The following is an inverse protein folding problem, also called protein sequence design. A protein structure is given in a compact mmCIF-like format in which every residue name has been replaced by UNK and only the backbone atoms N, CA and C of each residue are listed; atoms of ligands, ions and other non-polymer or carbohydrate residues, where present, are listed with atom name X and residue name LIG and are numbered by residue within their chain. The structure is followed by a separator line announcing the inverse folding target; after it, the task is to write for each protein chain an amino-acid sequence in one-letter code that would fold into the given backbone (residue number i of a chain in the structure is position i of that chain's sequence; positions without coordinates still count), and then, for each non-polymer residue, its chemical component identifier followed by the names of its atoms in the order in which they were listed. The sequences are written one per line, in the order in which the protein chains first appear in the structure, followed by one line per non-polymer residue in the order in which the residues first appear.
data_IF_350772931757
#
_entry.id   IF_350772931757
#
_cell.length_a   1.000
_cell.length_b   1.000
_cell.length_c   1.000
_cell.angle_alpha   90.00
_cell.angle_beta   90.00
_cell.angle_gamma   90.00
#
_symmetry.space_group_name_H-M   'P 1'
#
loop_
_entity.id
_entity.type
_entity.pdbx_description
1 polymer ?
#
# COMPACT_ATOMS: atom_id res chain seq x y z
N UNK A 1 39.71 -16.69 22.70
CA UNK A 1 38.43 -17.29 23.31
C UNK A 1 37.98 -14.93 22.96
N UNK A 2 37.35 -15.00 22.05
CA UNK A 2 36.60 -14.06 22.01
C UNK A 2 35.08 -13.69 22.87
N UNK A 3 35.20 -12.60 23.90
CA UNK A 3 34.71 -12.09 24.63
C UNK A 3 32.83 -12.87 24.24
N UNK A 4 31.89 -13.45 24.43
CA UNK A 4 30.70 -13.78 23.88
C UNK A 4 29.82 -12.46 24.55
N UNK A 5 29.48 -11.37 23.65
CA UNK A 5 28.63 -10.57 23.75
C UNK A 5 27.54 -11.47 23.98
N UNK A 6 26.74 -11.73 25.32
CA UNK A 6 26.02 -11.83 25.52
C UNK A 6 24.49 -10.95 24.17
N UNK A 7 23.76 -11.31 23.50
CA UNK A 7 23.16 -10.15 22.79
C UNK A 7 21.95 -10.09 23.04
N UNK A 8 21.92 -8.66 23.34
CA UNK A 8 20.73 -7.93 23.82
C UNK A 8 19.26 -8.25 23.06
N UNK A 9 18.58 -9.13 23.48
CA UNK A 9 17.38 -9.45 22.82
C UNK A 9 16.50 -9.78 24.17
N UNK A 10 14.95 -9.25 23.73
CA UNK A 10 14.18 -8.71 22.42
C UNK A 10 12.80 -8.78 23.06
N UNK A 11 12.43 -10.10 23.47
CA UNK A 11 10.81 -10.30 23.61
C UNK A 11 10.26 -10.70 25.32
N UNK A 12 11.58 -10.50 26.12
CA UNK A 12 11.44 -10.36 27.27
C UNK A 12 10.23 -9.23 27.90
N UNK A 13 10.77 -7.89 27.20
CA UNK A 13 10.27 -6.67 26.97
C UNK A 13 8.47 -6.48 27.15
N UNK A 14 8.10 -7.41 25.81
CA UNK A 14 7.67 -7.22 25.38
C UNK A 14 6.30 -8.49 26.09
N UNK A 15 6.88 -9.81 26.54
CA UNK A 15 6.31 -10.14 27.79
C UNK A 15 5.61 -9.21 28.83
N UNK A 16 6.51 -8.69 29.25
CA UNK A 16 6.15 -7.61 30.37
C UNK A 16 4.35 -6.86 29.48
N UNK A 17 4.62 -6.23 28.57
CA UNK A 17 3.84 -5.86 27.93
C UNK A 17 2.53 -6.03 27.70
N UNK A 18 2.62 -7.62 27.61
CA UNK A 18 1.08 -8.26 27.52
C UNK A 18 0.73 -8.23 29.29
N UNK A 19 1.53 -8.66 30.10
CA UNK A 19 0.87 -8.25 31.65
C UNK A 19 0.68 -6.78 32.01
N UNK A 20 0.85 -6.23 31.46
CA UNK A 20 0.48 -4.53 31.67
C UNK A 20 -0.40 -4.24 31.90
N UNK A 21 -1.61 -4.81 31.15
CA UNK A 21 -3.09 -4.53 31.23
C UNK A 21 -3.53 -5.09 32.39
N UNK A 22 -3.54 -6.53 33.10
CA UNK A 22 -3.79 -7.55 33.76
C UNK A 22 -2.56 -8.75 33.94
N UNK A 23 -3.32 -8.97 35.37
CA UNK A 23 -2.40 -10.72 35.26
C UNK A 23 -2.94 -11.66 34.74
N UNK A 24 -2.24 -12.26 34.52
CA UNK A 24 -2.49 -13.76 33.18
C UNK A 24 -2.19 -15.23 33.78
N UNK A 25 -2.67 -16.36 33.76
CA UNK A 25 -2.14 -17.34 33.75
C UNK A 25 -1.36 -17.47 32.64
N UNK A 26 0.21 -18.39 32.76
CA UNK A 26 1.44 -18.27 31.80
C UNK A 26 0.43 -18.92 30.37
N UNK A 27 -0.51 -20.11 30.76
CA UNK A 27 -1.17 -20.72 28.90
C UNK A 27 -2.05 -19.86 28.45
N UNK A 28 -2.71 -19.07 29.10
CA UNK A 28 -3.86 -17.94 28.31
C UNK A 28 -2.69 -16.18 27.88
N UNK A 29 -1.32 -16.33 28.40
CA UNK A 29 -0.76 -15.55 27.91
C UNK A 29 -0.04 -15.83 26.76
N UNK A 30 0.55 -17.39 26.88
CA UNK A 30 1.14 -17.90 25.48
C UNK A 30 -0.23 -17.82 24.07
N UNK A 31 -1.13 -18.08 24.62
CA UNK A 31 -3.05 -18.02 23.89
C UNK A 31 -2.94 -16.78 23.27
N UNK A 32 -2.72 -15.83 24.32
CA UNK A 32 -2.89 -14.60 23.19
C UNK A 32 -1.68 -14.16 22.61
N UNK A 33 -0.68 -14.64 22.73
CA UNK A 33 0.77 -14.18 21.70
C UNK A 33 0.65 -15.09 20.09
N UNK A 34 -0.10 -15.97 20.08
CA UNK A 34 -0.74 -16.79 19.38
C UNK A 34 -1.79 -16.25 18.27
N UNK A 35 -2.72 -15.61 18.61
CA UNK A 35 -3.58 -15.03 18.05
C UNK A 35 -3.43 -14.34 16.92
N UNK A 36 -4.34 -14.26 16.02
CA UNK A 36 -4.43 -13.96 14.47
C UNK A 36 -3.66 -12.50 14.25
N UNK A 37 -4.18 -11.57 15.20
CA UNK A 37 -3.98 -10.22 15.53
C UNK A 37 -2.57 -9.92 16.32
N UNK A 38 -1.56 -10.84 17.13
CA UNK A 38 -0.90 -10.42 18.30
C UNK A 38 0.53 -10.80 17.99
N UNK A 39 1.09 -10.11 19.09
CA UNK A 39 2.75 -10.09 19.00
C UNK A 39 3.41 -11.27 18.45
N UNK A 40 2.77 -12.81 18.40
CA UNK A 40 3.05 -13.80 17.34
C UNK A 40 3.38 -14.06 16.56
N UNK A 41 2.50 -13.23 15.33
CA UNK A 41 3.13 -13.15 14.02
C UNK A 41 4.53 -12.15 13.76
N UNK A 42 4.71 -11.42 14.59
CA UNK A 42 5.70 -10.38 14.89
C UNK A 42 6.82 -11.53 15.14
N UNK A 43 6.59 -11.75 16.51
CA UNK A 43 7.54 -12.97 17.07
C UNK A 43 7.43 -14.43 17.23
N UNK A 44 7.14 -14.96 16.63
CA UNK A 44 7.14 -17.07 16.56
C UNK A 44 8.08 -16.95 17.72
N UNK A 45 7.21 -17.61 18.73
CA UNK A 45 7.85 -18.55 19.82
C UNK A 45 7.96 -19.71 20.54
N UNK A 46 8.14 -21.03 20.30
CA UNK A 46 8.08 -22.08 21.19
C UNK A 46 7.46 -22.14 22.20
N UNK A 47 6.67 -22.61 22.66
CA UNK A 47 6.22 -23.11 24.28
C UNK A 47 7.23 -23.40 25.13
N UNK A 48 8.26 -24.19 24.90
CA UNK A 48 9.06 -24.21 25.65
C UNK A 48 10.41 -23.22 26.24
N UNK A 49 10.43 -22.26 24.86
CA UNK A 49 11.16 -21.21 24.85
C UNK A 49 10.36 -20.13 25.70
N UNK A 50 8.99 -20.15 25.56
CA UNK A 50 8.51 -18.95 26.36
C UNK A 50 7.96 -19.36 28.00
N UNK A 51 7.87 -20.55 28.18
CA UNK A 51 8.59 -21.06 29.82
C UNK A 51 9.46 -20.22 30.60
N UNK A 52 10.53 -20.79 29.90
CA UNK A 52 12.12 -20.48 30.14
C UNK A 52 12.15 -18.76 30.67
N UNK A 53 11.57 -18.41 29.04
CA UNK A 53 11.60 -16.55 29.80
C UNK A 53 11.27 -15.78 30.73
N UNK A 54 9.28 -16.44 30.75
CA UNK A 54 8.74 -16.21 32.18
C UNK A 54 9.46 -16.58 33.60
N UNK A 55 10.69 -17.83 33.70
CA UNK A 55 11.48 -18.17 34.35
C UNK A 55 12.58 -17.30 34.93
N UNK A 56 13.12 -16.53 33.69
CA UNK A 56 14.07 -15.86 33.86
C UNK A 56 13.69 -14.27 34.42
N UNK A 57 12.35 -14.32 34.18
CA UNK A 57 11.94 -12.99 34.14
C UNK A 57 11.28 -12.64 35.24
N UNK A 58 10.57 -13.84 36.21
CA UNK A 58 10.49 -14.29 37.91
C UNK A 58 12.17 -14.45 37.98
N UNK A 59 13.04 -14.78 37.72
CA UNK A 59 14.58 -14.60 38.58
C UNK A 59 14.96 -13.17 38.78
N UNK A 60 14.60 -12.17 37.67
CA UNK A 60 15.46 -11.24 37.64
C UNK A 60 13.83 -10.07 38.41
N UNK A 61 13.38 -10.16 38.94
CA UNK A 61 12.34 -9.44 39.61
C UNK A 61 11.35 -8.59 39.21
N UNK A 62 11.36 -9.17 37.70
CA UNK A 62 10.46 -8.48 36.76
C UNK A 62 8.88 -8.98 36.70
N UNK A 63 9.01 -10.49 37.26
CA UNK A 63 7.73 -10.63 37.44
C UNK A 63 7.34 -11.47 38.80
N UNK A 64 6.13 -11.65 39.24
CA UNK A 64 6.39 -12.78 40.71
C UNK A 64 4.69 -13.66 39.84
N UNK A 65 4.67 -14.68 40.68
CA UNK A 65 4.13 -16.14 40.26
C UNK A 65 3.31 -16.22 41.65
N UNK A 66 2.13 -15.91 41.68
CA UNK A 66 0.88 -16.12 43.05
C UNK A 66 0.64 -17.90 42.29
N UNK A 67 0.15 -19.02 43.15
CA UNK A 67 -0.18 -20.07 43.07
C UNK A 67 -1.66 -19.48 43.54
N UNK A 68 -3.28 -20.01 42.41
CA UNK A 68 -3.93 -19.49 43.11
C UNK A 68 -4.58 -21.05 42.79
N UNK A 69 -5.25 -21.47 44.00
CA UNK A 69 -6.14 -22.11 44.74
C UNK A 69 -7.78 -22.14 44.51
N UNK A 70 -8.80 -22.01 43.30
CA UNK A 70 -10.03 -21.70 43.70
C UNK A 70 -10.31 -23.61 43.62
N UNK A 71 -11.22 -24.04 44.51
CA UNK A 71 -11.61 -25.53 45.03
C UNK A 71 -11.78 -26.36 43.43
N UNK A 72 -10.98 -27.54 43.69
CA UNK A 72 -11.03 -28.60 43.06
C UNK A 72 -10.48 -28.51 41.47
N UNK A 73 -9.82 -27.79 40.71
CA UNK A 73 -8.87 -27.83 39.77
C UNK A 73 -7.41 -27.46 40.11
N UNK A 74 -6.99 -28.57 38.75
CA UNK A 74 -5.34 -27.94 38.69
C UNK A 74 -4.93 -26.84 39.25
N UNK A 75 -3.35 -26.35 40.41
CA UNK A 75 -3.20 -25.49 40.63
C UNK A 75 -2.71 -24.90 39.35
N UNK A 76 -2.94 -22.64 38.99
CA UNK A 76 -2.71 -22.19 37.67
C UNK A 76 -1.88 -21.34 38.42
N UNK A 77 -0.73 -21.32 37.66
CA UNK A 77 0.18 -20.15 38.14
C UNK A 77 -0.53 -18.85 37.33
N UNK A 78 -0.48 -17.71 38.65
CA UNK A 78 -1.06 -16.41 38.02
C UNK A 78 0.70 -15.78 38.11
N UNK A 79 0.22 -14.79 37.22
CA UNK A 79 1.92 -14.20 36.57
C UNK A 79 1.53 -12.61 36.76
N UNK A 80 1.84 -11.91 37.80
CA UNK A 80 2.06 -10.62 38.01
C UNK A 80 3.01 -9.67 37.53
N UNK A 81 2.33 -8.45 37.16
CA UNK A 81 3.82 -7.59 36.32
C UNK A 81 4.10 -7.08 37.81
N UNK A 82 5.51 -6.73 38.22
CA UNK A 82 6.09 -5.85 39.26
C UNK A 82 6.29 -4.77 38.91
N UNK A 83 6.36 -3.82 40.23
CA UNK A 83 6.78 -2.12 39.65
C UNK A 83 7.98 -2.07 38.79
N UNK A 84 9.10 -2.92 39.38
CA UNK A 84 10.52 -2.66 38.19
C UNK A 84 9.60 -3.31 36.55
N UNK A 85 9.28 -4.22 36.48
CA UNK A 85 8.94 -4.87 35.37
C UNK A 85 8.50 -3.95 34.87
N UNK A 86 7.26 -3.17 35.45
CA UNK A 86 6.47 -2.13 35.04
C UNK A 86 7.22 -0.94 34.11
N UNK A 87 8.18 -0.61 34.86
CA UNK A 87 9.47 0.31 34.88
C UNK A 87 10.79 0.17 33.73
N UNK A 88 10.74 -1.16 33.45
CA UNK A 88 11.43 -1.64 32.57
C UNK A 88 10.88 -1.44 30.94
N UNK A 89 9.63 -2.49 31.13
CA UNK A 89 9.08 -2.22 30.33
C UNK A 89 8.42 -0.71 29.51
N UNK A 90 8.47 0.23 30.18
CA UNK A 90 7.88 1.43 29.89
C UNK A 90 9.54 2.30 29.33
N UNK A 91 10.41 1.61 29.94
CA UNK A 91 11.92 2.81 29.22
C UNK A 91 11.96 1.94 27.98
N UNK A 92 11.83 0.51 28.02
CA UNK A 92 12.31 -0.30 26.82
C UNK A 92 11.34 0.57 25.55
N UNK A 93 9.70 0.66 25.73
CA UNK A 93 8.38 0.84 24.99
C UNK A 93 9.29 2.61 24.49
N UNK A 94 9.84 3.56 25.45
CA UNK A 94 9.90 4.91 25.05
C UNK A 94 11.53 5.03 24.45
N UNK A 95 12.31 3.99 24.37
CA UNK A 95 13.62 3.89 23.65
C UNK A 95 13.38 4.25 22.52
N UNK A 96 15.01 4.29 21.51
CA UNK A 96 15.51 3.91 20.11
C UNK A 96 15.44 3.03 20.50
N UNK A 97 15.09 1.86 18.92
CA UNK A 97 15.72 0.64 19.16
C UNK A 97 16.90 0.57 18.45
N UNK A 98 18.02 -0.13 19.25
CA UNK A 98 19.05 -0.17 18.81
C UNK A 98 19.43 -1.02 17.68
N UNK A 99 20.69 -0.19 17.11
CA UNK A 99 20.70 -1.64 15.40
C UNK A 99 21.64 -3.13 16.24
N UNK A 100 20.81 -3.63 15.98
CA UNK A 100 20.88 -5.02 16.03
C UNK A 100 20.34 -5.81 14.77
N UNK A 101 20.74 -7.20 14.78
CA UNK A 101 20.18 -8.31 13.78
C UNK A 101 18.11 -8.10 14.13
N UNK A 102 17.74 -8.22 14.92
CA UNK A 102 16.31 -7.97 14.95
C UNK A 102 15.73 -6.48 15.47
N UNK A 103 16.26 -5.62 15.21
CA UNK A 103 16.51 -4.16 15.07
C UNK A 103 14.44 -3.99 14.45
N UNK A 104 14.44 -4.55 13.12
CA UNK A 104 13.39 -4.73 12.32
C UNK A 104 11.79 -5.18 13.30
N UNK A 105 11.78 -6.78 14.22
CA UNK A 105 11.32 -7.01 15.08
C UNK A 105 10.81 -6.35 16.28
N UNK A 106 11.99 -5.96 17.26
CA UNK A 106 12.02 -4.99 17.99
C UNK A 106 10.80 -3.94 18.23
N UNK A 107 11.09 -3.06 16.75
CA UNK A 107 10.12 -1.76 16.28
C UNK A 107 9.13 -2.36 16.03
N UNK A 108 8.56 -3.31 15.14
CA UNK A 108 7.15 -3.63 15.29
C UNK A 108 6.47 -4.12 16.12
N UNK A 109 7.26 -5.20 17.35
CA UNK A 109 6.43 -5.20 18.95
C UNK A 109 6.85 -3.57 19.71
N UNK A 110 6.71 -2.68 19.43
CA UNK A 110 7.16 -1.93 20.31
C UNK A 110 5.93 -0.77 19.48
N UNK A 111 5.78 -1.01 18.37
CA UNK A 111 4.78 -0.11 17.65
C UNK A 111 3.55 -1.29 17.98
N UNK A 112 3.18 -1.87 18.27
CA UNK A 112 2.11 -2.99 18.89
C UNK A 112 1.89 -2.75 19.95
N UNK A 113 2.80 -2.15 20.71
CA UNK A 113 2.14 -2.03 22.28
C UNK A 113 1.58 -0.60 22.24
N UNK A 114 3.08 0.65 21.64
CA UNK A 114 2.47 2.06 21.27
C UNK A 114 1.19 2.15 20.63
N UNK A 115 0.57 1.29 20.11
CA UNK A 115 -0.81 1.36 19.19
C UNK A 115 -2.20 1.40 20.31
N UNK A 116 -1.88 0.52 21.64
CA UNK A 116 -2.40 0.57 22.50
C UNK A 116 -2.30 1.78 23.80
N UNK A 117 -1.48 2.27 23.84
CA UNK A 117 -1.16 3.41 24.71
C UNK A 117 -2.27 4.92 23.84
N UNK A 118 -2.60 5.44 24.87
CA UNK A 118 -3.20 6.62 24.50
C UNK A 118 -2.18 7.72 24.61
N UNK A 119 -2.78 8.63 23.02
CA UNK A 119 -2.05 9.78 22.69
C UNK A 119 -0.87 9.98 21.40
N UNK A 120 0.18 10.30 21.50
CA UNK A 120 0.98 10.58 20.20
C UNK A 120 2.26 9.63 20.24
N UNK A 121 2.12 8.30 21.43
CA UNK A 121 3.29 7.34 21.51
C UNK A 121 3.94 6.77 19.83
N UNK A 122 2.80 6.01 19.57
CA UNK A 122 3.27 5.77 17.72
C UNK A 122 4.13 6.53 16.87
N UNK A 123 3.29 7.97 16.68
CA UNK A 123 4.35 8.79 16.02
C UNK A 123 5.25 9.55 16.86
N UNK A 124 5.42 9.36 18.47
CA UNK A 124 6.50 9.38 19.23
C UNK A 124 7.83 8.61 18.57
N UNK A 125 7.68 7.60 18.66
CA UNK A 125 8.38 5.89 18.31
C UNK A 125 9.03 6.16 16.68
N UNK A 126 8.02 6.59 16.50
CA UNK A 126 8.33 6.47 14.21
C UNK A 126 9.46 7.81 14.06
N UNK A 127 9.38 8.66 15.13
CA UNK A 127 9.90 10.00 14.81
C UNK A 127 11.23 9.81 15.49
N UNK A 128 11.22 8.91 16.33
CA UNK A 128 12.89 8.94 17.26
C UNK A 128 13.33 7.67 16.46
N UNK A 129 13.02 7.03 15.78
CA UNK A 129 13.78 5.58 14.82
C UNK A 129 13.82 6.29 13.55
N UNK A 130 13.26 6.95 13.08
CA UNK A 130 13.52 7.75 12.08
C UNK A 130 15.18 8.47 12.13
N UNK A 131 15.02 9.77 13.15
CA UNK A 131 16.19 10.46 13.48
C UNK A 131 17.35 9.27 13.66
N UNK A 132 17.41 8.16 15.42
CA UNK A 132 18.02 7.14 14.64
C UNK A 132 18.55 6.94 13.53
N UNK A 133 18.04 5.89 12.58
CA UNK A 133 18.16 5.87 11.22
C UNK A 133 18.71 6.55 10.27
N UNK A 134 18.17 7.99 9.81
CA UNK A 134 18.86 9.10 9.46
C UNK A 134 20.45 9.11 9.96
N UNK A 135 20.35 9.16 11.51
CA UNK A 135 21.92 9.42 12.36
C UNK A 135 22.92 8.11 11.68
N UNK A 136 22.30 7.09 11.72
CA UNK A 136 23.03 5.87 11.19
C UNK A 136 23.58 5.94 9.68
N UNK A 137 22.34 6.42 9.33
CA UNK A 137 22.71 6.59 7.82
C UNK A 137 23.78 7.52 7.17
N UNK A 138 23.98 8.85 7.91
CA UNK A 138 24.99 9.70 8.02
C UNK A 138 26.34 8.96 8.53
N UNK A 139 26.22 8.17 9.55
CA UNK A 139 27.70 7.60 9.70
C UNK A 139 28.13 6.43 9.16
N UNK A 140 27.20 5.79 7.87
CA UNK A 140 27.81 4.74 6.97
C UNK A 140 28.08 5.06 5.55
N UNK A 141 27.40 6.94 5.48
CA UNK A 141 28.06 7.15 4.10
C UNK A 141 29.42 8.15 4.58
N UNK A 142 29.57 8.44 5.88
CA UNK A 142 31.01 8.98 6.27
C UNK A 142 32.56 7.86 5.98
N UNK A 143 31.97 6.63 6.62
CA UNK A 143 32.72 5.57 6.25
C UNK A 143 33.18 4.66 5.15
N UNK A 144 31.94 4.93 4.14
CA UNK A 144 31.95 4.91 2.92
C UNK A 144 33.02 5.40 1.73
N UNK A 145 32.81 7.33 2.90
CA UNK A 145 33.51 8.09 1.85
C UNK A 145 34.86 7.92 2.40
N UNK A 146 35.33 7.30 3.45
CA UNK A 146 36.80 7.05 4.19
C UNK A 146 37.52 5.86 3.78
N UNK A 147 36.64 4.73 2.75
CA UNK A 147 37.35 3.92 2.27
C UNK A 147 38.37 4.11 1.22
N UNK A 148 39.47 3.15 1.84
CA UNK A 148 40.83 3.49 0.82
C UNK A 148 40.24 2.78 -0.53
N UNK A 149 40.70 3.53 -1.25
CA UNK A 149 40.89 2.52 -3.18
C UNK A 149 41.07 1.71 -2.85
N UNK A 150 40.20 0.69 -3.54
CA UNK A 150 40.30 -0.83 -3.01
C UNK A 150 39.70 -2.06 -2.21
N UNK A 151 38.94 -1.54 -1.42
CA UNK A 151 38.46 -2.22 -0.33
C UNK A 151 36.99 -3.06 -1.16
N UNK A 152 37.06 -2.82 -1.82
CA UNK A 152 35.70 -3.89 -2.93
C UNK A 152 34.58 -4.24 -2.11
N UNK A 153 35.32 -5.27 -0.66
CA UNK A 153 34.27 -5.92 0.12
C UNK A 153 33.65 -4.89 1.06
N UNK A 154 34.68 -4.00 1.31
CA UNK A 154 34.29 -3.24 2.67
C UNK A 154 33.36 -2.29 2.55
N UNK A 155 33.29 -2.04 0.70
CA UNK A 155 32.16 -1.23 -0.11
C UNK A 155 31.18 -1.85 -0.15
N UNK A 156 31.04 -2.66 -0.58
CA UNK A 156 29.93 -3.79 -0.97
C UNK A 156 29.11 -3.93 0.74
N UNK A 157 29.58 -4.43 2.08
CA UNK A 157 28.88 -4.40 3.14
C UNK A 157 28.39 -3.28 3.24
N UNK A 158 29.16 -1.47 3.33
CA UNK A 158 28.51 -0.50 3.71
C UNK A 158 27.34 -0.23 3.09
N UNK A 159 27.30 -0.49 1.66
CA UNK A 159 26.19 -0.18 0.50
C UNK A 159 25.09 -1.20 0.99
N UNK A 160 25.44 -2.22 1.19
CA UNK A 160 24.26 -3.58 1.99
C UNK A 160 23.47 -2.93 2.91
N UNK A 161 24.46 -2.34 3.89
CA UNK A 161 23.94 -1.57 4.88
C UNK A 161 23.20 -0.18 5.13
N UNK A 162 23.78 0.62 4.10
CA UNK A 162 22.97 1.64 3.82
C UNK A 162 21.72 1.32 2.95
N UNK A 163 21.69 0.72 1.80
CA UNK A 163 19.97 0.33 1.21
C UNK A 163 19.23 -0.59 2.66
N UNK A 164 20.03 -1.27 3.53
CA UNK A 164 18.30 -1.52 4.62
C UNK A 164 18.40 -0.74 5.59
N UNK A 165 18.91 0.33 5.79
CA UNK A 165 18.72 1.57 6.62
C UNK A 165 17.51 2.73 5.58
N UNK A 166 18.25 3.09 4.51
CA UNK A 166 17.21 3.79 3.67
C UNK A 166 15.53 3.22 3.28
N UNK A 167 15.75 1.79 3.08
CA UNK A 167 14.53 0.97 3.29
C UNK A 167 13.61 1.10 4.45
N UNK A 168 14.36 1.30 5.62
CA UNK A 168 13.52 1.53 6.78
C UNK A 168 13.46 3.12 7.12
N UNK A 169 14.36 4.13 6.49
CA UNK A 169 13.59 5.42 6.86
C UNK A 169 12.62 5.40 5.68
N UNK A 170 12.48 5.38 4.65
CA UNK A 170 11.54 4.97 3.75
C UNK A 170 9.90 4.03 3.51
N UNK A 171 10.45 3.07 4.98
CA UNK A 171 8.72 2.89 5.63
C UNK A 171 8.61 4.05 6.69
N UNK A 172 9.47 4.11 7.27
CA UNK A 172 9.12 5.35 8.91
C UNK A 172 8.52 6.54 7.73
N UNK A 173 9.40 6.94 7.29
CA UNK A 173 8.66 8.34 6.41
C UNK A 173 7.12 8.09 5.85
N UNK A 174 6.96 6.89 5.64
CA UNK A 174 5.65 6.49 5.16
C UNK A 174 4.18 6.11 6.55
N UNK A 175 4.84 5.78 7.56
CA UNK A 175 4.31 5.89 9.12
C UNK A 175 4.00 7.04 9.84
N UNK A 176 4.86 7.87 9.53
CA UNK A 176 5.38 9.11 9.76
C UNK A 176 4.61 10.79 8.81
N UNK A 177 4.25 10.15 7.79
CA UNK A 177 3.44 10.95 6.62
C UNK A 177 1.71 10.41 7.54
N UNK A 178 1.39 11.83 7.74
CA UNK A 178 -0.01 11.97 8.25
C UNK A 178 -0.59 10.94 6.92
N UNK A 179 -1.60 10.01 7.77
CA UNK A 179 -1.40 9.04 6.54
C UNK A 179 -2.95 9.34 5.42
N UNK A 180 -2.84 9.77 4.30
CA UNK A 180 -3.99 9.87 3.69
C UNK A 180 -4.46 8.79 3.58
N UNK A 181 -5.98 8.72 3.91
CA UNK A 181 -7.08 7.70 3.35
C UNK A 181 -6.57 6.87 2.38
N UNK A 182 -6.17 5.55 2.39
CA UNK A 182 -6.32 4.69 1.30
C UNK A 182 -6.94 5.06 -0.36
N UNK A 183 -6.39 5.97 -0.82
CA UNK A 183 -6.96 6.27 -2.54
C UNK A 183 -6.67 5.06 -3.76
N UNK A 184 -7.24 3.80 -2.89
CA UNK A 184 -7.48 3.11 -3.72
C UNK A 184 -8.63 3.36 -4.31
N UNK A 185 -7.97 3.67 -5.86
CA UNK A 185 -9.04 3.87 -6.94
C UNK A 185 -9.44 2.73 -7.18
N UNK A 186 -10.68 2.45 -6.89
CA UNK A 186 -11.76 1.42 -7.87
C UNK A 186 -12.02 1.62 -9.04
N UNK A 187 -11.93 0.43 -9.81
CA UNK A 187 -12.34 0.87 -11.41
C UNK A 187 -13.42 -0.61 -11.54
N UNK A 188 -15.07 0.32 -11.49
CA UNK A 188 -16.12 -0.09 -12.04
C UNK A 188 -15.98 -0.92 -13.24
N UNK A 189 -16.36 -2.02 -13.54
CA UNK A 189 -17.07 -2.01 -14.94
C UNK A 189 -18.26 -2.98 -14.40
N UNK A 190 -19.64 -2.69 -15.92
CA UNK A 190 -20.73 -3.28 -15.89
C UNK A 190 -20.71 -3.30 -17.13
N UNK A 191 -22.14 -4.62 -17.61
CA UNK A 191 -22.34 -4.58 -18.53
C UNK A 191 -23.78 -3.22 -18.99
N UNK A 192 -24.02 -2.80 -19.89
CA UNK A 192 -25.17 -1.69 -20.01
C UNK A 192 -26.50 -2.29 -20.24
N UNK A 193 -27.34 -1.54 -19.86
CA UNK A 193 -28.63 -2.21 -19.86
C UNK A 193 -29.65 -1.92 -20.92
N UNK A 194 -29.38 -1.39 -22.09
CA UNK A 194 -29.47 -0.98 -23.53
C UNK A 194 -28.80 -1.71 -24.51
N UNK A 195 -27.82 -2.59 -24.04
CA UNK A 195 -26.91 -2.96 -24.54
C UNK A 195 -27.16 -4.12 -25.93
N UNK A 196 -26.79 -3.75 -27.15
CA UNK A 196 -27.58 -4.83 -28.05
C UNK A 196 -26.69 -6.17 -28.34
N UNK A 197 -25.77 -6.29 -27.33
CA UNK A 197 -25.25 -7.78 -27.04
C UNK A 197 -24.87 -8.37 -25.62
N UNK A 198 -26.32 -8.34 -24.82
CA UNK A 198 -26.22 -8.25 -23.15
C UNK A 198 -25.46 -9.24 -22.63
N UNK A 199 -25.63 -10.72 -23.29
CA UNK A 199 -25.27 -12.05 -23.21
C UNK A 199 -23.59 -11.73 -23.55
N UNK A 200 -23.00 -11.40 -24.21
CA UNK A 200 -21.38 -10.86 -24.59
C UNK A 200 -21.13 -10.07 -23.95
N UNK A 201 -22.25 -8.99 -23.31
CA UNK A 201 -21.19 -7.60 -22.61
C UNK A 201 -21.18 -8.52 -21.00
N UNK A 202 -22.21 -9.45 -20.51
CA UNK A 202 -22.21 -10.22 -19.57
C UNK A 202 -20.96 -11.16 -19.29
N UNK A 203 -21.00 -12.17 -20.44
CA UNK A 203 -19.60 -12.66 -20.99
C UNK A 203 -18.04 -11.84 -20.45
N UNK A 204 -18.09 -10.89 -21.30
CA UNK A 204 -16.90 -9.92 -21.12
C UNK A 204 -16.01 -9.30 -20.11
N UNK A 205 -17.50 -8.68 -19.66
CA UNK A 205 -16.81 -8.45 -17.48
C UNK A 205 -16.81 -9.57 -17.06
N UNK A 206 -17.29 -10.58 -17.20
CA UNK A 206 -17.00 -11.80 -15.94
C UNK A 206 -15.59 -12.60 -16.40
N UNK A 207 -15.24 -12.35 -17.91
CA UNK A 207 -13.68 -12.62 -18.11
C UNK A 207 -12.74 -11.59 -17.25
N UNK A 208 -12.62 -10.37 -17.60
CA UNK A 208 -12.21 -9.25 -17.45
C UNK A 208 -11.77 -9.57 -15.60
N UNK A 209 -13.05 -10.32 -14.46
CA UNK A 209 -13.18 -10.32 -13.26
C UNK A 209 -12.61 -11.69 -13.17
N UNK A 210 -11.94 -12.53 -14.56
CA UNK A 210 -11.77 -13.83 -13.95
C UNK A 210 -10.28 -14.19 -13.33
N UNK A 211 -9.63 -14.95 -13.10
CA UNK A 211 -8.30 -15.13 -12.98
C UNK A 211 -7.48 -14.98 -13.84
N UNK A 212 -7.87 -14.95 -15.15
CA UNK A 212 -7.06 -14.68 -16.24
C UNK A 212 -7.12 -13.62 -16.56
N UNK A 213 -8.39 -12.95 -16.82
CA UNK A 213 -8.29 -11.13 -16.70
C UNK A 213 -7.18 -10.83 -15.56
N UNK A 214 -7.37 -11.18 -14.26
CA UNK A 214 -7.02 -10.01 -13.14
C UNK A 214 -5.45 -10.90 -13.79
N UNK A 215 -4.75 -11.29 -13.79
CA UNK A 215 -3.23 -11.60 -14.31
C UNK A 215 -2.95 -10.68 -15.33
N UNK A 216 -3.61 -10.29 -16.35
CA UNK A 216 -3.60 -9.32 -17.44
C UNK A 216 -3.04 -8.05 -16.88
N UNK A 217 -4.45 -7.25 -16.00
CA UNK A 217 -4.36 -6.54 -14.88
C UNK A 217 -3.28 -5.96 -14.42
N UNK A 218 -2.89 -7.16 -13.83
CA UNK A 218 -1.60 -7.21 -12.48
C UNK A 218 -0.59 -6.95 -13.13
N UNK A 219 -0.31 -7.33 -14.50
CA UNK A 219 0.92 -7.20 -15.50
C UNK A 219 1.10 -6.01 -16.13
N UNK A 220 0.07 -5.38 -15.97
CA UNK A 220 -0.27 -3.92 -16.57
C UNK A 220 -0.15 -2.58 -15.68
N UNK A 221 -0.15 -3.40 -14.43
CA UNK A 221 0.41 -2.49 -12.99
C UNK A 221 -0.64 -2.12 -12.22
N UNK A 222 -1.91 -3.04 -12.18
CA UNK A 222 -3.12 -2.63 -11.69
C UNK A 222 -2.87 -3.50 -10.29
N UNK A 223 -4.09 -3.06 -9.59
CA UNK A 223 -4.04 -4.11 -8.42
C UNK A 223 -5.15 -5.07 -8.51
N UNK A 224 -5.15 -6.73 -8.84
CA UNK A 224 -6.36 -7.26 -8.65
C UNK A 224 -7.46 -6.98 -7.88
N UNK A 225 -8.64 -7.21 -8.22
CA UNK A 225 -10.16 -7.21 -7.34
C UNK A 225 -10.19 -8.48 -6.70
N UNK A 226 -10.71 -8.20 -5.79
CA UNK A 226 -11.03 -9.76 -4.70
C UNK A 226 -11.81 -10.83 -5.61
N UNK A 227 -11.60 -11.95 -6.75
CA UNK A 227 -12.17 -12.80 -7.29
C UNK A 227 -12.88 -13.76 -6.24
N UNK A 228 -14.89 -13.42 -6.34
CA UNK A 228 -15.04 -14.87 -5.60
C UNK A 228 -15.82 -15.55 -7.23
N UNK A 229 -15.36 -15.33 -8.62
CA UNK A 229 -15.81 -16.00 -9.56
C UNK A 229 -14.62 -16.81 -10.01
N UNK A 230 -15.39 -18.33 -10.18
CA UNK A 230 -14.40 -19.35 -10.81
C UNK A 230 -14.02 -18.98 -11.89
N UNK A 231 -13.50 -19.82 -13.07
CA UNK A 231 -13.14 -19.30 -14.61
C UNK A 231 -14.49 -20.01 -15.13
N UNK A 232 -14.95 -19.43 -15.99
CA UNK A 232 -15.94 -20.19 -16.76
C UNK A 232 -15.73 -21.42 -18.05
N UNK A 233 -15.70 -22.81 -17.40
CA UNK A 233 -15.68 -23.53 -17.85
C UNK A 233 -15.48 -23.28 -19.67
N UNK A 234 -14.32 -24.71 -19.76
CA UNK A 234 -13.95 -24.84 -21.04
C UNK A 234 -15.48 -24.81 -21.59
N UNK A 235 -15.19 -24.25 -23.43
CA UNK A 235 -16.45 -24.13 -23.89
C UNK A 235 -16.67 -25.52 -24.56
N UNK A 236 -18.09 -25.75 -24.88
CA UNK A 236 -18.68 -27.13 -25.57
C UNK A 236 -18.64 -26.49 -27.05
N UNK A 237 -18.31 -27.23 -28.03
CA UNK A 237 -18.59 -27.28 -29.55
C UNK A 237 -19.77 -27.99 -30.07
N UNK A 238 -20.02 -27.16 -30.79
CA UNK A 238 -21.29 -26.99 -31.96
C UNK A 238 -22.06 -26.24 -32.86
N UNK A 239 -22.18 -26.18 -34.25
CA UNK A 239 -21.28 -25.15 -34.91
C UNK A 239 -22.80 -24.28 -35.31
N UNK A 240 -22.48 -22.85 -35.27
CA UNK A 240 -23.02 -22.33 -36.65
C UNK A 240 -22.33 -21.02 -36.77
N UNK A 241 -21.63 -20.47 -37.64
CA UNK A 241 -20.85 -19.77 -38.14
C UNK A 241 -22.14 -18.13 -37.84
N UNK A 242 -22.02 -17.53 -36.23
CA UNK A 242 -22.96 -16.58 -36.32
C UNK A 242 -22.08 -14.98 -36.98
N UNK A 243 -23.79 -14.43 -37.12
CA UNK A 243 -23.52 -13.50 -38.18
C UNK A 243 -22.30 -12.28 -36.89
N UNK A 244 -21.38 -11.39 -37.95
CA UNK A 244 -20.67 -10.79 -37.01
C UNK A 244 -21.13 -10.35 -35.59
N UNK A 245 -20.80 -10.24 -34.67
CA UNK A 245 -21.42 -9.86 -33.09
C UNK A 245 -20.09 -8.66 -33.01
N UNK A 246 -20.83 -7.20 -33.00
CA UNK A 246 -19.85 -6.04 -32.49
C UNK A 246 -19.99 -6.06 -31.03
N UNK A 247 -19.22 -5.92 -30.22
CA UNK A 247 -19.20 -5.61 -28.36
C UNK A 247 -18.63 -4.30 -28.71
N UNK A 248 -19.39 -3.55 -28.21
CA UNK A 248 -18.58 -1.82 -27.85
C UNK A 248 -18.03 -2.09 -26.42
N UNK A 249 -17.22 -1.33 -26.17
CA UNK A 249 -16.85 -1.58 -24.72
C UNK A 249 -15.99 -0.03 -24.76
N UNK A 250 -16.90 1.01 -23.91
CA UNK A 250 -16.15 2.24 -23.49
C UNK A 250 -15.69 1.94 -21.90
N UNK A 251 -14.16 2.17 -22.28
CA UNK A 251 -13.14 2.25 -20.70
C UNK A 251 -12.49 3.39 -20.54
N UNK A 252 -12.13 3.55 -19.31
CA UNK A 252 -11.04 4.73 -19.02
C UNK A 252 -9.62 4.48 -19.69
N UNK A 253 -9.31 6.06 -19.95
CA UNK A 253 -8.51 5.62 -21.19
C UNK A 253 -6.71 5.09 -20.22
N UNK A 254 -6.73 5.22 -18.97
CA UNK A 254 -6.10 3.99 -18.11
C UNK A 254 -5.96 2.49 -18.63
N UNK A 255 -7.00 2.23 -18.92
CA UNK A 255 -7.47 0.88 -19.02
C UNK A 255 -6.62 0.56 -20.64
N UNK A 256 -6.80 1.26 -21.16
CA UNK A 256 -6.05 0.68 -22.84
C UNK A 256 -5.20 -0.23 -22.47
N UNK A 257 -3.82 0.14 -22.40
CA UNK A 257 -3.02 -1.28 -22.71
C UNK A 257 -3.34 -2.82 -22.41
N UNK A 258 -4.24 -2.79 -20.95
CA UNK A 258 -4.52 -4.36 -20.64
C UNK A 258 -5.98 -4.57 -21.56
N UNK A 259 -6.56 -3.39 -21.83
CA UNK A 259 -7.90 -3.85 -22.71
C UNK A 259 -7.74 -4.58 -24.02
N UNK A 260 -6.70 -3.83 -24.86
CA UNK A 260 -6.49 -4.60 -25.94
C UNK A 260 -6.09 -5.78 -25.98
N UNK A 261 -4.99 -6.63 -24.68
CA UNK A 261 -4.71 -7.72 -24.15
C UNK A 261 -6.02 -8.38 -24.01
N UNK A 262 -6.62 -7.93 -23.27
CA UNK A 262 -7.82 -8.79 -22.49
C UNK A 262 -8.76 -9.05 -23.62
N UNK A 263 -8.91 -7.75 -24.97
CA UNK A 263 -9.99 -8.04 -25.98
C UNK A 263 -9.60 -9.21 -27.18
N UNK A 264 -8.04 -8.90 -27.12
CA UNK A 264 -7.24 -9.86 -28.62
C UNK A 264 -7.81 -11.65 -27.61
N UNK A 265 -7.41 -11.70 -26.25
CA UNK A 265 -7.81 -12.87 -25.99
C UNK A 265 -9.15 -14.04 -25.62
N UNK A 266 -10.13 -12.37 -25.33
CA UNK A 266 -11.51 -12.89 -25.64
C UNK A 266 -12.26 -12.99 -26.93
N UNK A 267 -11.66 -12.67 -27.91
CA UNK A 267 -12.06 -12.48 -29.26
C UNK A 267 -11.58 -14.11 -29.43
N UNK A 268 -10.28 -13.99 -29.24
CA UNK A 268 -9.92 -16.19 -29.54
C UNK A 268 -10.76 -16.89 -28.77
N UNK A 269 -11.36 -17.05 -27.72
CA UNK A 269 -12.43 -17.97 -27.10
C UNK A 269 -13.54 -17.51 -27.97
N UNK A 270 -14.42 -16.20 -28.33
CA UNK A 270 -15.17 -16.11 -28.65
C UNK A 270 -15.35 -15.61 -30.06
N UNK A 271 -15.02 -16.73 -31.51
CA UNK A 271 -15.31 -16.72 -32.60
C UNK A 271 -16.02 -16.24 -33.39
N UNK A 272 -16.01 -15.37 -34.26
CA UNK A 272 -17.37 -14.03 -35.09
C UNK A 272 -17.39 -12.79 -34.02
N UNK A 273 -16.96 -12.52 -33.19
CA UNK A 273 -17.15 -11.24 -32.27
C UNK A 273 -15.55 -10.63 -32.72
N UNK A 274 -16.55 -9.47 -32.83
CA UNK A 274 -15.62 -8.19 -32.93
C UNK A 274 -15.70 -7.28 -32.03
N UNK A 275 -14.90 -6.84 -31.06
CA UNK A 275 -14.83 -5.68 -30.14
C UNK A 275 -14.32 -4.48 -30.45
N UNK A 276 -15.00 -3.25 -30.19
CA UNK A 276 -14.64 -1.72 -30.51
C UNK A 276 -14.79 -1.32 -29.10
N UNK A 277 -13.11 -1.17 -29.11
CA UNK A 277 -12.96 -0.11 -27.56
C UNK A 277 -12.88 1.55 -28.08
N UNK A 278 -13.71 1.92 -26.92
CA UNK A 278 -13.69 3.48 -27.15
C UNK A 278 -13.05 3.88 -25.70
N UNK A 279 -11.77 4.72 -25.47
CA UNK A 279 -11.28 4.69 -24.68
C UNK A 279 -10.98 6.46 -24.52
N UNK A 280 -11.20 6.99 -23.41
CA UNK A 280 -11.26 8.64 -22.71
C UNK A 280 -11.43 8.44 -21.47
N UNK A 281 -11.49 10.01 -20.87
CA UNK A 281 -12.12 9.86 -19.40
C UNK A 281 -13.53 9.74 -19.49
N UNK A 282 -13.46 8.74 -17.73
CA UNK A 282 -14.64 8.21 -17.74
C UNK A 282 -15.80 9.08 -17.52
N UNK A 283 -15.32 10.43 -17.07
CA UNK A 283 -17.10 11.14 -16.53
C UNK A 283 -17.09 11.83 -18.40
N UNK A 284 -16.25 11.76 -19.39
CA UNK A 284 -16.61 12.16 -20.68
C UNK A 284 -17.36 11.33 -21.11
N UNK A 285 -16.99 9.99 -20.99
CA UNK A 285 -17.59 8.54 -21.72
C UNK A 285 -18.86 8.30 -20.59
N UNK A 286 -19.26 8.83 -19.44
CA UNK A 286 -20.61 8.48 -18.86
C UNK A 286 -21.44 9.76 -19.38
N UNK A 287 -20.99 10.86 -19.66
CA UNK A 287 -21.82 11.99 -20.64
C UNK A 287 -22.11 11.24 -21.82
N UNK A 288 -21.17 10.42 -22.45
CA UNK A 288 -21.49 10.12 -23.99
C UNK A 288 -22.69 8.83 -23.44
N UNK A 289 -22.75 8.41 -22.53
CA UNK A 289 -23.81 7.34 -22.29
C UNK A 289 -25.17 7.69 -22.57
N UNK A 290 -25.43 9.06 -22.22
CA UNK A 290 -26.84 9.77 -22.08
C UNK A 290 -27.05 10.05 -23.72
N UNK A 291 -26.52 10.41 -24.45
CA UNK A 291 -26.59 11.40 -26.23
C UNK A 291 -25.53 10.98 -26.91
N UNK A 292 -24.67 9.28 -26.85
CA UNK A 292 -24.03 9.38 -27.57
C UNK A 292 -23.63 8.11 -28.58
N UNK A 293 -22.95 7.52 -29.16
CA UNK A 293 -22.84 5.99 -29.62
C UNK A 293 -23.53 4.98 -28.72
N UNK A 294 -24.03 3.65 -29.21
CA UNK A 294 -24.20 2.49 -28.48
C UNK A 294 -22.81 1.90 -27.82
N UNK A 295 -23.30 1.27 -26.45
CA UNK A 295 -22.38 0.81 -25.73
C UNK A 295 -22.52 -0.39 -25.56
N UNK A 296 -22.10 -1.29 -25.31
CA UNK A 296 -22.36 -2.75 -24.22
C UNK A 296 -21.84 -2.75 -22.89
N UNK A 297 -20.76 -2.77 -22.59
CA UNK A 297 -20.27 -2.24 -21.62
C UNK A 297 -19.30 -1.17 -21.19
N UNK A 298 -19.35 -0.51 -19.77
CA UNK A 298 -18.83 0.46 -19.13
C UNK A 298 -17.79 0.38 -18.09
N UNK A 299 -16.54 0.71 -18.49
CA UNK A 299 -15.15 0.31 -17.60
C UNK A 299 -14.80 1.61 -17.07
N UNK A 300 -15.29 2.00 -15.94
CA UNK A 300 -14.87 2.97 -15.48
C UNK A 300 -13.49 3.50 -14.47
N UNK A 301 -12.71 4.33 -14.33
CA UNK A 301 -11.53 4.88 -13.52
C UNK A 301 -11.78 4.88 -11.79
N UNK A 302 -13.28 5.03 -11.69
CA UNK A 302 -13.52 5.40 -10.34
C UNK A 302 -15.29 5.36 -10.21
N UNK A 303 -15.92 5.17 -8.94
CA UNK A 303 -16.83 5.27 -8.54
C UNK A 303 -18.48 5.97 -8.90
N UNK A 304 -17.56 7.27 -8.92
CA UNK A 304 -18.43 8.97 -8.98
C UNK A 304 -18.92 8.53 -10.64
N UNK A 305 -17.99 8.45 -11.68
CA UNK A 305 -18.24 8.05 -13.02
C UNK A 305 -19.78 6.93 -13.28
N UNK A 306 -19.38 6.02 -12.91
CA UNK A 306 -20.02 4.70 -12.69
C UNK A 306 -21.42 5.00 -11.94
N UNK A 307 -21.23 5.59 -11.07
CA UNK A 307 -22.47 6.12 -10.29
C UNK A 307 -23.59 6.97 -10.90
N UNK A 308 -22.67 8.17 -11.78
CA UNK A 308 -23.51 8.58 -12.98
C UNK A 308 -23.79 7.90 -13.80
N UNK A 309 -23.75 6.56 -14.24
CA UNK A 309 -24.29 5.94 -15.24
C UNK A 309 -25.69 5.05 -14.61
N UNK A 310 -25.42 4.69 -13.27
CA UNK A 310 -26.73 3.76 -12.48
C UNK A 310 -27.67 4.97 -12.52
N UNK A 311 -27.53 6.48 -12.09
CA UNK A 311 -28.32 7.30 -11.99
C UNK A 311 -29.12 7.75 -12.85
N UNK A 312 -28.24 7.47 -14.41
CA UNK A 312 -29.31 7.72 -15.38
C UNK A 312 -29.90 6.23 -16.18
N UNK A 313 -29.60 5.04 -15.30
CA UNK A 313 -30.35 4.16 -15.56
C UNK A 313 -29.83 3.15 -16.54
N UNK A 314 -28.55 3.88 -16.92
CA UNK A 314 -27.65 2.77 -18.37
C UNK A 314 -26.90 1.77 -17.72
N UNK A 315 -27.03 2.07 -16.07
CA UNK A 315 -26.05 0.45 -15.37
C UNK A 315 -27.24 0.31 -14.52
N UNK A 316 -27.38 -1.13 -14.36
CA UNK A 316 -28.66 -1.82 -13.13
C UNK A 316 -27.86 -1.55 -12.35
N UNK A 317 -28.25 -1.04 -11.05
CA UNK A 317 -27.88 -0.88 -9.59
C UNK A 317 -27.50 -1.74 -8.77
N UNK A 318 -26.18 -2.41 -9.08
CA UNK A 318 -25.65 -3.25 -7.86
C UNK A 318 -25.05 -4.78 -9.05
N UNK A 319 -25.39 -4.34 -10.09
CA UNK A 319 -24.44 -5.10 -11.31
C UNK A 319 -23.38 -4.87 -11.65
N UNK A 320 -23.03 -3.61 -11.47
CA UNK A 320 -21.36 -3.37 -11.24
C UNK A 320 -20.53 -4.64 -10.39
N UNK A 321 -19.75 -4.62 -11.23
CA UNK A 321 -18.11 -5.55 -10.52
C UNK A 321 -17.00 -4.26 -10.27
N UNK A 322 -16.31 -4.01 -9.34
CA UNK A 322 -14.84 -4.03 -9.32
C UNK A 322 -14.00 -5.05 -10.11
N UNK A 323 -13.35 -4.64 -10.95
CA UNK A 323 -12.54 -5.29 -12.10
C UNK A 323 -11.01 -4.88 -11.66
N UNK A 324 -10.61 -4.09 -11.12
CA UNK A 324 -8.83 -3.75 -10.74
C UNK A 324 -9.09 -2.43 -9.77
N UNK A 325 -8.26 -2.21 -9.19
CA UNK A 325 -7.78 -1.13 -8.22
C UNK A 325 -6.63 -0.52 -9.00
N UNK A 326 -6.05 1.03 -8.61
CA UNK A 326 -5.10 1.48 -8.67
C UNK A 326 -4.61 2.47 -7.78
N UNK A 327 -3.57 3.37 -7.97
CA UNK A 327 -2.66 4.09 -7.20
C UNK A 327 -2.13 4.74 -7.82
N UNK A 328 -2.01 5.71 -7.18
CA UNK A 328 -1.23 7.49 -7.38
C UNK A 328 -0.18 7.25 -7.10
N UNK A 329 0.83 7.79 -7.89
CA UNK A 329 2.46 7.75 -7.89
C UNK A 329 2.87 8.75 -8.28
N UNK A 330 3.69 9.59 -7.27
CA UNK A 330 5.08 10.49 -8.01
C UNK A 330 5.79 9.99 -8.49
N UNK A 331 5.90 10.73 -9.76
CA UNK A 331 6.82 10.23 -10.67
C UNK A 331 8.08 11.37 -11.00
N UNK A 332 9.17 11.32 -11.07
CA UNK A 332 10.34 11.80 -11.16
C UNK A 332 10.58 12.02 -12.43
N UNK A 333 11.64 12.90 -13.41
CA UNK A 333 12.35 12.48 -14.73
C UNK A 333 13.63 12.04 -14.39
N UNK A 334 13.95 10.79 -15.31
CA UNK A 334 15.05 10.40 -15.12
C UNK A 334 16.38 10.97 -15.00
N UNK A 335 16.66 12.13 -15.52
CA UNK A 335 18.24 13.45 -15.33
C UNK A 335 17.52 14.03 -14.12
N UNK A 336 16.29 13.93 -13.48
CA UNK A 336 16.19 15.09 -12.13
C UNK A 336 17.21 14.46 -11.35
N UNK A 337 17.96 15.85 -10.88
CA UNK A 337 18.76 15.86 -9.69
C UNK A 337 18.23 16.07 -8.59
N UNK A 338 17.09 17.03 -8.74
CA UNK A 338 16.57 16.90 -6.93
C UNK A 338 16.01 15.72 -6.35
N UNK A 339 16.26 15.76 -5.15
CA UNK A 339 15.59 14.52 -4.24
C UNK A 339 14.29 14.61 -4.08
N UNK A 340 13.03 13.26 -4.17
CA UNK A 340 11.85 13.31 -3.83
C UNK A 340 12.00 12.74 -3.10
N UNK A 341 11.90 12.65 -1.60
CA UNK A 341 11.59 11.71 -0.33
C UNK A 341 10.04 11.34 -0.25
N UNK A 342 9.45 12.66 0.43
CA UNK A 342 8.57 12.82 0.49
C UNK A 342 7.29 13.37 -0.48
N UNK A 343 5.91 13.68 -0.25
CA UNK A 343 4.93 13.97 -0.64
C UNK A 343 5.24 16.05 -0.28
N UNK A 344 5.54 15.75 0.67
CA UNK A 344 6.48 17.28 1.54
C UNK A 344 7.21 18.06 0.43
N UNK A 345 8.01 17.28 -0.14
CA UNK A 345 8.68 18.13 -1.41
C UNK A 345 8.15 18.74 -2.33
N UNK A 346 7.00 18.14 -2.85
CA UNK A 346 5.84 18.78 -3.75
C UNK A 346 6.40 20.53 -3.30
N UNK A 347 6.30 20.44 -1.80
CA UNK A 347 5.38 22.03 -1.57
C UNK A 347 7.16 22.85 -1.08
N UNK A 348 8.17 22.40 -2.07
CA UNK A 348 9.42 22.94 -1.61
C UNK A 348 9.33 24.24 -2.77
N UNK A 349 9.85 25.11 -2.57
CA UNK A 349 10.31 26.22 -3.97
C UNK A 349 10.91 25.78 -4.86
N UNK A 350 10.86 25.76 -6.22
CA UNK A 350 11.41 26.13 -7.12
C UNK A 350 11.64 24.58 -7.67
N UNK A 351 10.22 23.99 -7.42
CA UNK A 351 10.13 22.52 -7.73
C UNK A 351 9.15 22.91 -9.33
N UNK A 352 8.94 21.99 -10.82
CA UNK A 352 8.02 22.81 -11.68
C UNK A 352 7.22 20.78 -11.68
N UNK A 353 5.81 21.46 -11.18
CA UNK A 353 5.15 20.17 -11.06
C UNK A 353 4.20 19.71 -12.39
N UNK A 354 3.62 19.35 -12.81
CA UNK A 354 3.04 18.79 -13.91
C UNK A 354 1.52 17.84 -13.30
N UNK A 355 0.40 18.20 -12.90
CA UNK A 355 -0.63 17.15 -12.88
C UNK A 355 -1.49 17.23 -13.82
N UNK A 356 -2.22 15.94 -13.75
CA UNK A 356 -4.20 16.01 -14.79
C UNK A 356 -4.54 17.07 -14.54
N UNK A 357 -5.03 17.50 -15.46
CA UNK A 357 -6.95 18.69 -14.98
C UNK A 357 -7.55 18.13 -13.86
N UNK A 358 -8.41 19.09 -13.06
CA UNK A 358 -9.42 18.30 -12.03
C UNK A 358 -10.43 17.98 -13.06
N UNK A 359 -10.54 18.15 -14.65
CA UNK A 359 -11.80 17.30 -15.27
C UNK A 359 -11.12 16.20 -15.76
N UNK A 360 -9.56 15.50 -15.05
CA UNK A 360 -9.57 13.91 -15.44
C UNK A 360 -9.40 13.52 -14.18
N UNK A 361 -9.62 12.06 -14.33
CA UNK A 361 -9.75 10.91 -12.36
C UNK A 361 -8.51 11.13 -11.51
N UNK A 362 -7.17 11.03 -12.85
CA UNK A 362 -5.94 11.77 -12.35
C UNK A 362 -5.95 12.92 -11.22
N UNK A 363 -6.63 13.75 -12.03
CA UNK A 363 -6.21 15.28 -11.38
C UNK A 363 -7.19 15.24 -10.27
N UNK A 364 -8.18 14.56 -10.45
CA UNK A 364 -9.49 14.86 -9.43
C UNK A 364 -8.47 13.99 -8.00
N UNK A 365 -8.23 12.89 -8.10
CA UNK A 365 -7.42 12.33 -7.02
C UNK A 365 -6.02 12.90 -6.65
N UNK A 366 -5.66 13.56 -7.81
CA UNK A 366 -4.41 13.82 -7.21
C UNK A 366 -4.64 15.24 -6.09
N UNK A 367 -5.88 15.96 -6.62
CA UNK A 367 -6.24 17.21 -5.63
C UNK A 367 -6.72 16.52 -4.74
N UNK A 368 -7.16 15.41 -4.52
CA UNK A 368 -7.88 14.89 -2.75
C UNK A 368 -6.75 14.55 -2.04
N UNK A 369 -5.48 14.03 -2.51
CA UNK A 369 -4.67 13.45 -2.32
C UNK A 369 -3.79 14.61 -1.52
N UNK A 370 -3.74 15.90 -2.29
CA UNK A 370 -2.70 17.22 -2.11
C UNK A 370 -3.70 17.54 -0.79
N UNK A 371 -5.14 17.76 -0.89
CA UNK A 371 -5.97 17.91 -0.08
C UNK A 371 -5.81 16.76 1.32
N UNK A 372 -5.96 16.48 1.40
CA UNK A 372 -5.99 14.79 2.36
C UNK A 372 -4.46 15.10 3.30
N UNK A 373 -3.43 15.57 2.24
CA UNK A 373 -1.97 15.49 2.89
C UNK A 373 -1.79 16.59 3.35
N UNK A 374 -2.50 18.01 2.87
CA UNK A 374 -2.27 19.25 3.82
C UNK A 374 -3.32 18.73 5.18
N UNK A 375 -4.08 18.65 5.35
CA UNK A 375 -5.09 18.32 6.52
C UNK A 375 -4.19 17.80 7.62
N UNK A 376 -3.67 16.13 7.27
CA UNK A 376 -2.64 15.38 7.75
C UNK A 376 -1.36 16.44 7.98
N UNK A 377 -0.79 17.40 7.60
CA UNK A 377 0.05 18.41 7.86
C UNK A 377 1.63 18.14 7.13
N UNK A 378 1.35 16.91 6.08
CA UNK A 378 2.51 16.70 6.19
C UNK A 378 3.19 18.21 4.49
N UNK A 379 2.33 19.02 4.53
CA UNK A 379 3.32 20.41 4.09
C UNK A 379 3.46 21.42 5.14
N UNK A 380 3.52 20.93 5.95
CA UNK A 380 3.92 21.99 7.38
C UNK A 380 3.40 23.32 6.90
N UNK A 381 4.17 24.17 7.66
CA UNK A 381 2.90 25.54 7.10
C UNK A 381 3.14 25.98 5.81
N UNK A 382 3.75 25.55 5.04
CA UNK A 382 3.60 26.14 3.91
C UNK A 382 2.00 26.10 3.30
N UNK A 383 1.71 24.98 3.49
CA UNK A 383 0.44 24.11 3.19
C UNK A 383 0.28 23.83 1.66
N UNK A 384 -0.93 23.28 1.18
CA UNK A 384 -1.17 22.70 -0.30
C UNK A 384 -1.35 24.07 -1.05
N UNK A 385 -1.61 25.12 -0.74
CA UNK A 385 -1.19 26.04 -1.78
C UNK A 385 0.46 26.43 -2.98
N UNK A 386 1.27 26.50 -1.23
CA UNK A 386 2.69 25.95 -2.50
C UNK A 386 2.71 25.02 -3.30
N UNK A 387 2.09 23.79 -2.74
CA UNK A 387 2.33 22.90 -4.07
C UNK A 387 1.59 23.41 -5.24
N UNK A 388 0.23 23.93 -4.91
CA UNK A 388 0.04 24.38 -6.24
C UNK A 388 0.51 25.54 -6.99
N UNK A 389 1.12 26.61 -6.26
CA UNK A 389 2.18 27.43 -6.95
C UNK A 389 3.39 26.82 -7.60
N UNK A 390 3.48 25.24 -7.81
CA UNK A 390 4.70 24.92 -8.09
C UNK A 390 4.14 24.14 -8.83
N UNK A 391 3.05 24.50 -9.95
CA UNK A 391 2.36 23.67 -10.88
C UNK A 391 2.37 24.33 -12.11
N UNK A 392 3.49 24.01 -12.83
CA UNK A 392 3.65 24.89 -14.08
C UNK A 392 2.94 24.46 -15.37
N UNK A 393 1.76 23.38 -15.25
CA UNK A 393 0.85 23.02 -16.44
C UNK A 393 -0.05 22.01 -16.06
N UNK A 394 -1.48 21.63 -16.12
CA UNK A 394 -2.08 20.80 -16.25
C UNK A 394 -2.07 19.85 -18.14
N UNK A 395 -2.30 18.46 -17.53
CA UNK A 395 -2.50 17.68 -18.78
C UNK A 395 -3.57 17.00 -18.77
N UNK A 396 -4.50 16.82 -20.34
CA UNK A 396 -5.41 15.95 -19.80
C UNK A 396 -5.65 14.45 -19.59
N UNK A 397 -4.35 13.50 -20.10
CA UNK A 397 -4.35 12.25 -19.53
C UNK A 397 -3.09 12.10 -18.75
N UNK A 398 -2.94 10.98 -18.18
CA UNK A 398 -2.04 10.42 -17.27
C UNK A 398 -0.54 10.49 -17.75
N UNK A 399 -0.80 9.95 -19.56
CA UNK A 399 0.47 9.61 -20.25
C UNK A 399 0.90 11.08 -20.61
N UNK A 400 -0.09 11.93 -20.91
CA UNK A 400 0.37 13.55 -21.14
C UNK A 400 1.26 13.78 -19.98
N UNK A 401 1.31 13.48 -18.60
CA UNK A 401 1.83 14.13 -17.71
C UNK A 401 2.85 13.41 -17.49
N UNK A 402 3.15 12.22 -17.96
CA UNK A 402 4.42 11.52 -17.90
C UNK A 402 5.40 12.21 -19.25
N UNK A 403 4.65 12.06 -20.25
CA UNK A 403 5.71 13.31 -21.63
C UNK A 403 6.04 14.14 -21.34
N UNK A 404 5.51 15.01 -20.32
CA UNK A 404 6.00 16.26 -20.12
C UNK A 404 7.16 16.47 -18.89
N UNK A 405 7.37 15.24 -18.33
CA UNK A 405 8.27 15.13 -17.31
C UNK A 405 9.11 14.34 -17.89
N UNK A 406 8.69 13.47 -19.29
CA UNK A 406 10.63 13.14 -19.78
C UNK A 406 11.02 13.75 -20.75
N UNK A 407 9.99 14.98 -21.19
CA UNK A 407 10.58 16.02 -21.79
C UNK A 407 11.34 17.22 -21.04
N UNK A 408 11.50 17.19 -20.06
CA UNK A 408 12.11 17.94 -18.85
C UNK A 408 11.41 19.43 -18.59
N UNK A 409 10.38 19.42 -19.15
CA UNK A 409 9.64 20.53 -18.69
C UNK A 409 8.96 20.65 -17.34
N UNK A 410 8.77 19.33 -16.56
CA UNK A 410 8.25 19.26 -15.21
C UNK A 410 9.33 18.31 -14.75
N UNK A 411 9.94 18.91 -12.67
CA UNK A 411 10.51 17.92 -12.14
C UNK A 411 10.07 17.03 -11.52
N UNK A 412 8.66 17.06 -11.73
CA UNK A 412 7.66 15.92 -10.86
C UNK A 412 6.35 15.90 -11.61
N UNK A 413 5.44 14.73 -11.25
CA UNK A 413 3.79 14.48 -11.20
C UNK A 413 3.38 13.71 -10.68
N UNK A 414 1.88 13.33 -10.70
CA UNK A 414 1.14 12.43 -9.63
C UNK A 414 0.65 11.97 -11.73
N UNK A 415 0.43 10.71 -11.31
CA UNK A 415 0.13 9.83 -11.93
C UNK A 415 -0.39 8.64 -11.20
N UNK A 416 -1.03 7.55 -11.83
CA UNK A 416 -1.19 5.96 -11.51
C UNK A 416 0.11 5.65 -11.98
N UNK A 417 0.30 4.09 -10.74
CA UNK A 417 0.90 3.21 -11.12
C UNK A 417 0.93 2.57 -12.48
N UNK A 418 -0.08 1.70 -13.56
CA UNK A 418 -0.41 1.20 -14.04
C UNK A 418 0.35 2.14 -15.41
N UNK A 419 -0.14 3.48 -15.78
CA UNK A 419 1.14 5.02 -16.81
C UNK A 419 2.27 4.74 -16.48
N UNK A 420 2.67 4.63 -14.98
CA UNK A 420 4.03 4.31 -14.64
C UNK A 420 4.72 3.53 -15.45
N UNK A 421 4.13 2.48 -15.09
CA UNK A 421 4.64 1.27 -15.44
C UNK A 421 5.07 0.93 -17.46
N UNK A 422 3.75 1.64 -18.00
CA UNK A 422 4.32 1.78 -19.53
C UNK A 422 5.43 2.45 -19.78
N UNK A 423 5.89 3.77 -19.03
CA UNK A 423 7.09 4.26 -19.37
C UNK A 423 8.46 4.16 -18.49
N UNK A 424 8.49 3.26 -17.43
CA UNK A 424 9.03 2.63 -16.25
C UNK A 424 10.40 2.65 -16.97
N UNK A 425 10.93 2.75 -18.28
CA UNK A 425 12.47 2.77 -18.42
C UNK A 425 12.92 4.08 -18.94
N UNK A 426 11.95 4.80 -19.03
CA UNK A 426 12.12 6.55 -19.17
C UNK A 426 11.93 7.33 -17.96
N UNK A 427 11.67 7.13 -16.71
CA UNK A 427 11.09 7.47 -16.01
C UNK A 427 12.20 7.17 -14.41
N UNK A 428 11.86 7.91 -13.52
CA UNK A 428 12.88 6.95 -12.19
C UNK A 428 11.42 6.38 -11.26
N UNK A 429 11.96 5.45 -10.45
CA UNK A 429 11.03 4.61 -10.15
C UNK A 429 10.09 5.71 -8.65
N UNK A 430 8.70 5.36 -8.93
CA UNK A 430 8.11 6.59 -8.31
C UNK A 430 8.35 6.21 -6.67
N UNK A 431 7.66 7.56 -5.84
CA UNK A 431 7.52 7.58 -4.48
C UNK A 431 6.10 6.71 -4.90
N UNK A 432 6.33 5.23 -4.56
CA UNK A 432 4.81 4.76 -4.15
C UNK A 432 4.36 4.59 -2.88
N UNK A 433 3.73 5.94 -2.49
CA UNK A 433 2.62 6.17 -1.27
C UNK A 433 2.05 4.77 -0.83
N UNK A 434 3.03 3.88 0.18
CA UNK A 434 1.92 2.46 0.60
C UNK A 434 0.77 3.11 1.09
N UNK A 435 0.03 1.95 0.41
CA UNK A 435 -1.36 1.51 0.37
C UNK A 435 -1.49 0.72 2.21
N UNK A 436 -2.06 1.82 3.30
CA UNK A 436 -2.43 1.21 4.28
C UNK A 436 -3.72 1.15 4.74
N UNK A 437 -4.24 -0.18 4.69
CA UNK A 437 -5.37 0.26 4.86
C UNK A 437 -6.16 1.08 6.12
N UNK A 438 -7.10 2.02 5.97
CA UNK A 438 -7.55 2.75 7.09
C UNK A 438 -7.79 1.70 8.59
N UNK A 439 -6.77 2.33 9.61
CA UNK A 439 -6.92 1.39 10.71
C UNK A 439 -8.62 1.46 11.44
N UNK A 440 -9.22 1.46 10.52
CA UNK A 440 -10.87 1.73 11.16
C UNK A 440 -11.69 0.51 10.62
N UNK A 441 -10.97 -0.74 11.00
CA UNK A 441 -12.13 -1.86 10.84
C UNK A 441 -12.32 -2.24 12.19
N UNK A 442 -13.13 -1.46 13.14
CA UNK A 442 -13.72 -1.96 14.55
C UNK A 442 -15.28 -1.65 13.82
#
# INVERSE_FOLDING_TARGET
MSPRYAPPLTIEHALLGLLDEQPLHGYDLYQRLLAPDALGTVWPLKQSQFYALLSKLEQAGYLTITQEQPGGYPPRKMLHLTTQGAAAFQAWLTGAVPPSEDTQRELLARLFFAQRSAGDAVQALVERQRAASIAERTTLHVHLHRLPTGAQYQTLVLQWRLRQVEAVIGWLDACAAPQPGTALVAYPIAALTDSANPMLAHQFVAYVCSSAGQQVLVQHGFIAADTTAAPPAAPHTLPTEPAPRVLRVFAAASLTSAFEVLGAAFGTQHPGVEIIFSFAGSHHLAQQLANGPPADVFAAAHRTSMDAAIQMGRVQTGSERICAYNRLAVVTGRTNSLPFHSLGDLAQPGRRLVFGSDATAVGHYALDLLEQVDHAGAFGARGRLAVLQNVVGYAATPRAVLERIIAGEADAGIVFVSDYHSAADQVRSPVIYPTLLPWSLS
#
